data_IF_029146097743
#
_entry.id   IF_029146097743
#
_cell.length_a   1.000
_cell.length_b   1.000
_cell.length_c   1.000
_cell.angle_alpha   90.00
_cell.angle_beta   90.00
_cell.angle_gamma   90.00
#
_symmetry.space_group_name_H-M   'P 1'
#
loop_
_entity.id
_entity.type
_entity.pdbx_description
1 polymer ?
#
# COMPACT_ATOMS: atom_id res chain seq x y z
N UNK A 1 -2.35 9.29 -13.33
CA UNK A 1 -2.52 8.08 -12.78
C UNK A 1 -0.94 8.06 -12.02
N UNK A 2 -1.61 7.67 -11.04
CA UNK A 2 -0.05 7.40 -9.79
C UNK A 2 0.04 6.12 -10.14
N UNK A 3 1.46 5.97 -10.08
CA UNK A 3 2.34 5.05 -10.71
C UNK A 3 1.95 3.64 -9.78
N UNK A 4 2.28 2.62 -10.11
CA UNK A 4 2.60 1.30 -9.60
C UNK A 4 3.46 1.18 -8.08
N UNK A 5 3.14 0.59 -7.64
CA UNK A 5 4.32 0.38 -6.25
C UNK A 5 4.81 -0.75 -6.25
N UNK A 6 6.50 -0.71 -6.21
CA UNK A 6 7.05 -1.72 -6.32
C UNK A 6 7.99 -1.73 -5.20
N UNK A 7 8.40 -2.89 -4.22
CA UNK A 7 9.15 -3.34 -3.34
C UNK A 7 10.11 -3.76 -3.68
N UNK A 8 11.39 -3.58 -3.23
CA UNK A 8 12.90 -4.38 -4.03
C UNK A 8 12.97 -4.63 -2.31
N UNK A 9 13.17 -6.16 -2.52
CA UNK A 9 14.12 -6.83 -1.44
C UNK A 9 15.54 -7.55 -1.82
N UNK A 10 16.91 -7.41 -0.56
CA UNK A 10 17.69 -7.86 -1.45
C UNK A 10 18.84 -7.92 0.13
N UNK A 11 19.86 -8.77 -0.16
CA UNK A 11 20.80 -8.45 1.34
C UNK A 11 21.77 -7.19 1.33
N UNK A 12 22.19 -6.38 2.17
CA UNK A 12 22.71 -5.39 2.22
C UNK A 12 23.88 -5.38 1.24
N UNK A 13 24.47 -6.64 0.57
CA UNK A 13 25.34 -6.54 -0.16
C UNK A 13 25.20 -6.79 -1.50
N UNK A 14 23.68 -6.44 -2.17
CA UNK A 14 23.64 -6.15 -3.01
C UNK A 14 22.72 -5.02 -3.48
N UNK A 15 23.22 -3.84 -2.72
CA UNK A 15 22.93 -2.58 -2.44
C UNK A 15 23.30 -1.71 -4.18
N UNK A 16 24.30 -1.63 -4.69
CA UNK A 16 24.30 -1.41 -6.14
C UNK A 16 23.53 -1.51 -7.17
N UNK A 17 22.64 -3.33 -7.06
CA UNK A 17 21.72 -3.26 -7.97
C UNK A 17 20.65 -2.92 -7.30
N UNK A 18 20.74 -2.63 -6.47
CA UNK A 18 19.39 -2.07 -5.96
C UNK A 18 18.95 -0.66 -6.90
N UNK A 19 20.15 0.08 -6.37
CA UNK A 19 20.05 1.42 -6.86
C UNK A 19 20.38 1.50 -8.52
N UNK A 20 20.62 0.15 -9.29
CA UNK A 20 20.18 0.40 -10.53
C UNK A 20 18.70 -0.11 -10.60
N UNK A 21 18.31 -0.70 -10.23
CA UNK A 21 17.06 -1.26 -10.01
C UNK A 21 15.79 0.24 -9.51
N UNK A 22 16.01 0.45 -9.17
CA UNK A 22 15.60 1.78 -8.15
C UNK A 22 15.34 2.95 -9.72
N UNK A 23 16.55 3.39 -10.15
CA UNK A 23 16.89 4.18 -10.86
C UNK A 23 16.21 4.01 -12.26
N UNK A 24 16.43 2.58 -12.53
CA UNK A 24 15.69 1.69 -14.21
C UNK A 24 14.50 1.56 -13.89
N UNK A 25 13.71 1.86 -12.67
CA UNK A 25 11.96 1.67 -12.64
C UNK A 25 11.29 2.74 -11.81
N UNK A 26 12.13 3.97 -11.59
CA UNK A 26 11.24 5.53 -11.07
C UNK A 26 10.61 5.82 -11.85
N UNK A 27 10.86 5.47 -13.25
CA UNK A 27 9.85 6.43 -14.35
C UNK A 27 8.94 5.84 -14.52
N UNK A 28 8.49 4.94 -14.55
CA UNK A 28 7.07 4.12 -14.63
C UNK A 28 6.74 3.04 -13.10
N UNK A 29 7.64 2.95 -12.04
CA UNK A 29 6.77 2.82 -10.84
C UNK A 29 7.60 3.28 -9.46
N UNK A 30 6.45 3.43 -8.70
CA UNK A 30 7.37 4.29 -7.16
C UNK A 30 7.63 2.95 -6.46
N UNK A 31 9.38 3.19 -6.23
CA UNK A 31 9.99 2.19 -5.42
C UNK A 31 10.24 2.62 -4.24
N UNK A 32 10.11 0.94 -3.40
CA UNK A 32 10.32 1.01 -2.43
C UNK A 32 11.32 0.22 -2.06
N UNK A 33 12.82 0.58 -1.70
CA UNK A 33 14.05 -0.09 -1.23
C UNK A 33 13.68 -0.35 0.29
N UNK A 34 13.94 -1.78 0.48
CA UNK A 34 13.84 -2.53 1.71
C UNK A 34 14.69 -1.47 3.29
N UNK A 35 15.82 -0.89 2.34
CA UNK A 35 16.52 -0.04 3.30
C UNK A 35 16.14 1.44 3.74
N UNK A 36 14.81 1.78 2.83
CA UNK A 36 14.02 3.16 3.47
C UNK A 36 13.10 2.45 4.52
N UNK A 37 12.37 1.38 4.08
CA UNK A 37 10.84 0.97 4.07
C UNK A 37 10.62 0.90 5.86
N UNK A 38 11.67 0.90 6.83
CA UNK A 38 11.52 0.54 7.98
C UNK A 38 11.88 1.99 9.15
N UNK A 39 10.98 1.92 9.69
CA UNK A 39 11.18 2.92 11.08
C UNK A 39 11.81 2.43 12.27
N UNK A 40 12.58 2.80 12.83
CA UNK A 40 12.86 2.27 13.94
C UNK A 40 11.78 2.26 15.58
N UNK A 41 12.03 1.26 15.53
CA UNK A 41 10.97 1.00 16.68
C UNK A 41 9.51 -0.28 16.38
N UNK A 42 9.60 -0.12 15.17
CA UNK A 42 9.00 -1.16 14.54
C UNK A 42 9.22 -2.77 14.56
N UNK A 43 8.79 -3.55 14.70
CA UNK A 43 9.12 -5.26 13.93
C UNK A 43 9.20 -5.12 12.48
N UNK A 44 10.02 -5.26 11.92
CA UNK A 44 10.61 -5.69 10.76
C UNK A 44 9.94 -6.52 10.35
N UNK A 45 8.80 -7.76 10.65
CA UNK A 45 7.71 -8.44 10.45
C UNK A 45 6.88 -7.74 10.41
N UNK A 46 6.28 -6.98 11.13
CA UNK A 46 5.47 -6.04 10.97
C UNK A 46 5.10 -5.38 9.37
N UNK A 47 5.99 -4.56 9.82
CA UNK A 47 6.49 -3.65 8.13
C UNK A 47 5.79 -4.43 7.01
N UNK A 48 6.77 -5.37 6.81
CA UNK A 48 6.79 -6.39 5.99
C UNK A 48 5.42 -6.53 5.37
N UNK A 49 4.62 -7.51 6.23
CA UNK A 49 3.33 -7.40 6.10
C UNK A 49 2.34 -6.27 5.81
N UNK A 50 2.82 -5.31 6.21
CA UNK A 50 2.31 -3.74 6.05
C UNK A 50 2.31 -3.69 4.22
N UNK A 51 3.68 -3.90 4.33
CA UNK A 51 3.91 -3.34 2.96
C UNK A 51 3.41 -4.37 2.19
N UNK A 52 3.46 -5.72 1.72
CA UNK A 52 2.46 -6.87 1.03
C UNK A 52 0.81 -6.42 0.93
N UNK A 53 0.21 -5.45 1.70
CA UNK A 53 -0.88 -4.80 1.66
C UNK A 53 -0.75 -3.49 0.67
N UNK A 54 0.76 -2.79 0.47
CA UNK A 54 0.82 -1.11 0.09
C UNK A 54 1.14 -1.39 -1.63
N UNK A 55 1.85 -2.28 -1.72
CA UNK A 55 2.75 -2.69 -2.94
C UNK A 55 1.77 -3.56 -3.99
N UNK A 56 1.87 -2.81 -5.09
CA UNK A 56 1.52 -3.48 -6.20
C UNK A 56 2.39 -4.70 -6.88
N UNK A 57 3.56 -4.65 -6.55
CA UNK A 57 4.51 -5.51 -7.39
C UNK A 57 5.95 -5.63 -5.68
N UNK A 58 6.59 -6.63 -5.88
CA UNK A 58 7.35 -6.67 -5.11
C UNK A 58 8.75 -7.53 -6.44
N UNK A 59 10.03 -7.24 -6.00
CA UNK A 59 11.04 -7.76 -7.16
C UNK A 59 12.51 -8.31 -5.72
N UNK A 60 12.60 -8.99 -5.54
CA UNK A 60 13.60 -9.79 -5.09
C UNK A 60 15.33 -10.37 -5.85
N UNK A 61 16.00 -10.18 -4.94
CA UNK A 61 17.73 -10.16 -5.66
C UNK A 61 17.94 -11.78 -4.31
N UNK A 62 18.08 -12.59 -5.34
CA UNK A 62 18.67 -14.13 -5.07
C UNK A 62 19.96 -13.86 -5.43
N UNK A 63 21.10 -13.47 -4.74
CA UNK A 63 22.77 -13.43 -4.82
C UNK A 63 23.38 -14.54 -4.26
N UNK A 64 24.31 -14.56 -4.58
CA UNK A 64 25.49 -15.65 -3.83
C UNK A 64 25.81 -15.10 -2.37
N UNK A 65 24.96 -14.58 -1.19
CA UNK A 65 25.33 -13.63 -0.02
C UNK A 65 25.49 -14.69 0.97
N UNK A 66 25.43 -16.04 0.84
CA UNK A 66 25.73 -17.10 1.73
C UNK A 66 25.79 -18.19 1.11
N UNK A 67 26.76 -19.27 1.99
CA UNK A 67 26.88 -20.29 1.71
C UNK A 67 26.31 -22.00 2.79
N UNK A 68 25.66 -22.66 1.98
CA UNK A 68 24.62 -23.50 2.44
C UNK A 68 25.68 -24.90 1.91
N UNK A 69 25.67 -25.90 3.07
CA UNK A 69 26.60 -27.12 3.23
C UNK A 69 25.93 -28.31 3.58
N UNK A 70 25.68 -29.53 2.52
CA UNK A 70 24.97 -30.31 3.11
C UNK A 70 25.43 -31.01 4.53
N UNK A 71 24.79 -31.17 5.60
CA UNK A 71 24.47 -31.99 6.86
C UNK A 71 25.45 -33.24 6.46
N UNK A 72 26.39 -33.38 7.23
CA UNK A 72 26.99 -34.64 7.20
C UNK A 72 26.21 -35.70 7.61
N UNK A 73 26.09 -36.77 6.48
CA UNK A 73 25.55 -38.27 7.07
C UNK A 73 26.43 -38.68 8.28
N UNK A 74 26.42 -39.49 8.96
CA UNK A 74 27.00 -40.03 10.36
C UNK A 74 28.34 -40.49 9.84
N UNK A 75 28.62 -41.07 8.40
CA UNK A 75 29.59 -41.29 7.30
C UNK A 75 30.49 -40.84 6.60
N UNK A 76 30.03 -39.75 6.10
CA UNK A 76 30.33 -38.93 5.20
C UNK A 76 31.06 -37.75 5.21
N UNK A 77 32.41 -36.70 4.62
CA UNK A 77 32.71 -35.72 4.63
C UNK A 77 31.97 -34.82 4.53
N UNK A 78 31.16 -33.67 4.61
CA UNK A 78 30.29 -32.55 4.32
C UNK A 78 30.81 -32.38 2.65
N UNK A 79 29.33 -32.51 2.22
CA UNK A 79 29.86 -32.13 0.69
C UNK A 79 30.01 -31.08 0.28
N UNK A 80 30.58 -30.96 -0.90
CA UNK A 80 30.50 -29.57 -1.48
C UNK A 80 29.22 -28.21 -1.46
N UNK A 81 29.66 -27.28 -0.60
CA UNK A 81 28.68 -26.30 -0.50
C UNK A 81 28.39 -25.45 -1.46
N UNK A 82 27.51 -24.46 -1.86
CA UNK A 82 26.39 -24.25 -2.69
C UNK A 82 26.11 -22.96 -2.01
N UNK A 83 26.78 -21.70 -3.40
CA UNK A 83 26.06 -20.44 -2.42
C UNK A 83 24.87 -20.39 -2.67
N UNK A 84 24.19 -19.43 -1.65
CA UNK A 84 22.66 -19.36 -1.59
C UNK A 84 22.63 -17.98 -1.47
N UNK A 85 20.96 -17.76 -1.60
CA UNK A 85 20.32 -16.23 -1.40
C UNK A 85 20.44 -16.27 0.44
N UNK A 86 20.46 -14.95 0.66
CA UNK A 86 20.09 -15.01 2.52
C UNK A 86 18.74 -15.04 2.73
N UNK A 87 18.64 -15.89 3.52
CA UNK A 87 17.36 -16.71 4.34
C UNK A 87 16.30 -15.51 3.95
N UNK A 88 16.65 -14.23 5.23
CA UNK A 88 15.66 -13.37 5.21
C UNK A 88 15.09 -12.91 3.64
N UNK A 89 16.02 -12.75 2.71
CA UNK A 89 14.96 -12.47 1.40
C UNK A 89 14.04 -13.78 0.96
N UNK A 90 14.48 -15.26 0.98
CA UNK A 90 14.01 -16.06 0.47
C UNK A 90 12.72 -16.21 1.17
N UNK A 91 12.90 -16.02 2.58
CA UNK A 91 11.59 -15.63 3.34
C UNK A 91 10.96 -14.30 3.00
N UNK A 92 10.93 -13.37 2.90
CA UNK A 92 10.42 -12.08 2.16
C UNK A 92 9.59 -12.40 1.01
N UNK A 93 10.42 -12.91 0.22
CA UNK A 93 10.19 -13.56 -1.28
C UNK A 93 8.84 -14.66 -0.98
N UNK A 94 8.46 -15.14 -0.07
CA UNK A 94 7.50 -15.84 -0.32
C UNK A 94 6.41 -15.40 0.75
N UNK A 95 6.81 -14.31 1.83
CA UNK A 95 5.86 -13.54 2.05
C UNK A 95 4.55 -12.65 1.12
N UNK A 96 5.59 -12.39 0.07
CA UNK A 96 5.40 -11.41 -1.17
C UNK A 96 4.69 -12.05 -2.08
N UNK A 97 5.18 -13.26 -2.31
CA UNK A 97 4.47 -14.20 -3.50
C UNK A 97 3.58 -14.75 -2.82
N UNK A 98 3.05 -15.28 -1.53
CA UNK A 98 1.85 -15.58 -0.92
C UNK A 98 0.87 -14.36 -0.88
N UNK A 99 0.91 -13.44 -0.76
CA UNK A 99 0.30 -12.37 -0.44
C UNK A 99 0.05 -11.59 -2.16
N UNK A 100 0.72 -11.24 -3.12
CA UNK A 100 0.47 -10.73 -4.33
C UNK A 100 0.11 -11.91 -5.24
N UNK A 101 0.68 -12.91 -5.13
CA UNK A 101 0.85 -14.17 -5.96
C UNK A 101 2.19 -13.61 -6.78
N UNK A 102 2.76 -15.02 -7.50
CA UNK A 102 3.92 -14.90 -8.15
C UNK A 102 3.74 -14.52 -9.68
N UNK A 103 2.72 -13.89 -10.42
CA UNK A 103 2.96 -13.44 -11.29
C UNK A 103 3.33 -11.84 -11.14
N UNK A 104 3.41 -11.02 -9.74
CA UNK A 104 3.61 -9.68 -9.13
C UNK A 104 4.68 -10.05 -8.08
N UNK A 105 5.53 -10.47 -8.13
CA UNK A 105 6.29 -11.40 -6.84
C UNK A 105 8.04 -11.71 -8.25
N UNK A 106 8.62 -11.31 -8.77
CA UNK A 106 9.59 -11.19 -9.34
C UNK A 106 10.81 -11.91 -8.55
N UNK A 107 11.67 -12.32 -8.81
CA UNK A 107 12.80 -13.26 -8.30
C UNK A 107 14.15 -12.84 -9.55
N UNK A 108 14.76 -12.18 -9.19
CA UNK A 108 16.19 -11.86 -9.67
C UNK A 108 17.23 -13.07 -9.49
N UNK A 109 17.80 -14.17 -10.46
CA UNK A 109 18.46 -15.11 -9.93
C UNK A 109 19.68 -14.95 -10.40
N UNK A 110 20.90 -15.00 -9.40
CA UNK A 110 22.21 -15.12 -9.59
C UNK A 110 22.80 -15.91 -10.04
N UNK A 111 23.47 -16.42 -10.90
CA UNK A 111 23.62 -17.69 -11.81
C UNK A 111 24.56 -18.46 -10.37
N UNK A 112 24.37 -19.98 -10.40
CA UNK A 112 25.38 -20.12 -9.52
C UNK A 112 24.78 -20.18 -8.03
N UNK A 113 23.61 -19.24 -7.59
CA UNK A 113 22.96 -19.04 -6.74
C UNK A 113 22.15 -20.19 -6.54
N UNK A 114 22.03 -20.94 -5.36
CA UNK A 114 20.81 -21.87 -5.23
C UNK A 114 19.67 -21.23 -4.88
N UNK A 115 18.45 -22.19 -5.68
CA UNK A 115 17.12 -21.69 -5.91
C UNK A 115 16.17 -22.53 -4.82
N UNK A 116 15.05 -22.01 -3.98
CA UNK A 116 14.69 -23.28 -3.38
C UNK A 116 14.21 -24.07 -4.27
N UNK A 117 14.21 -25.47 -4.09
CA UNK A 117 12.67 -26.48 -4.46
C UNK A 117 11.79 -26.16 -5.47
N UNK A 118 10.74 -25.22 -4.57
CA UNK A 118 9.62 -25.39 -4.65
C UNK A 118 9.70 -24.12 -5.91
N UNK A 119 10.82 -23.69 -5.94
CA UNK A 119 10.71 -21.68 -7.25
C UNK A 119 11.54 -22.46 -8.28
N UNK A 120 11.68 -24.16 -8.35
CA UNK A 120 12.39 -24.41 -9.49
C UNK A 120 11.67 -24.56 -11.05
N UNK A 121 10.20 -24.02 -10.86
CA UNK A 121 9.58 -24.32 -11.71
C UNK A 121 9.00 -22.75 -12.76
N UNK A 122 9.69 -22.00 -11.50
CA UNK A 122 8.96 -20.23 -11.77
C UNK A 122 10.46 -19.70 -13.18
N UNK A 123 9.91 -19.09 -13.29
CA UNK A 123 10.33 -18.09 -14.52
C UNK A 123 11.24 -16.69 -13.53
N UNK A 124 12.63 -17.29 -13.51
CA UNK A 124 13.29 -16.32 -12.94
C UNK A 124 13.60 -15.03 -13.46
N UNK A 125 14.46 -13.74 -13.37
CA UNK A 125 15.07 -13.07 -13.83
C UNK A 125 16.61 -13.21 -13.71
N UNK A 126 17.03 -13.88 -14.66
CA UNK A 126 18.92 -14.78 -14.69
C UNK A 126 19.38 -13.30 -14.81
N UNK A 127 20.86 -13.47 -13.77
CA UNK A 127 21.86 -12.53 -14.29
C UNK A 127 23.38 -13.60 -13.63
N UNK A 128 24.18 -12.77 -14.40
CA UNK A 128 25.49 -13.42 -14.50
C UNK A 128 26.25 -12.26 -13.08
N UNK A 129 26.94 -12.55 -12.23
CA UNK A 129 27.69 -12.10 -11.31
C UNK A 129 27.36 -10.14 -11.34
N UNK A 130 28.47 -9.59 -11.37
CA UNK A 130 27.65 -8.16 -11.36
C UNK A 130 27.49 -7.98 -12.11
N UNK A 131 25.95 -7.51 -12.29
CA UNK A 131 25.24 -6.56 -13.45
C UNK A 131 26.05 -5.57 -14.32
N UNK A 132 26.66 -5.79 -15.34
CA UNK A 132 26.66 -4.46 -16.78
C UNK A 132 26.00 -3.88 -16.90
N UNK A 133 26.04 -2.75 -17.45
CA UNK A 133 24.81 -1.25 -17.53
C UNK A 133 23.67 -1.96 -18.59
N UNK A 134 24.20 -3.13 -19.50
CA UNK A 134 23.49 -3.53 -20.59
C UNK A 134 22.65 -4.68 -19.80
N UNK A 135 22.87 -5.05 -19.13
CA UNK A 135 22.36 -6.47 -18.66
C UNK A 135 21.37 -5.91 -17.58
N UNK A 136 21.76 -5.05 -16.61
CA UNK A 136 20.63 -4.13 -15.76
C UNK A 136 19.38 -3.64 -17.19
N UNK A 137 19.71 -2.85 -18.17
CA UNK A 137 18.48 -2.50 -19.03
C UNK A 137 17.74 -3.75 -19.25
N UNK A 138 18.28 -4.78 -19.26
CA UNK A 138 17.59 -5.61 -19.68
C UNK A 138 16.80 -6.49 -18.35
N UNK A 139 17.26 -6.58 -17.49
CA UNK A 139 16.47 -6.89 -16.73
C UNK A 139 14.95 -5.72 -15.69
N UNK A 140 16.28 -4.32 -15.84
CA UNK A 140 14.61 -3.50 -16.12
C UNK A 140 13.63 -3.46 -16.63
N UNK A 141 13.85 -3.89 -18.10
CA UNK A 141 12.92 -4.35 -19.31
C UNK A 141 11.71 -5.06 -18.79
N UNK A 142 12.32 -6.40 -18.46
CA UNK A 142 11.59 -7.74 -18.53
C UNK A 142 10.61 -7.31 -16.87
N UNK A 143 10.80 -6.58 -16.22
CA UNK A 143 10.30 -5.97 -15.17
C UNK A 143 9.30 -4.71 -15.72
N UNK A 144 9.50 -3.88 -16.31
CA UNK A 144 8.80 -3.00 -16.72
C UNK A 144 7.46 -3.77 -17.69
N UNK A 145 8.31 -4.74 -18.57
CA UNK A 145 6.61 -5.37 -19.39
C UNK A 145 5.38 -6.21 -18.53
N UNK A 146 6.51 -6.41 -17.43
CA UNK A 146 5.66 -6.88 -16.44
C UNK A 146 4.64 -6.36 -15.62
N UNK A 147 5.21 -4.96 -14.94
CA UNK A 147 4.24 -4.05 -14.42
C UNK A 147 3.01 -3.75 -15.63
N UNK A 148 3.62 -3.68 -16.86
CA UNK A 148 2.77 -2.82 -17.91
C UNK A 148 1.28 -3.77 -18.00
N UNK A 149 1.69 -5.18 -18.18
CA UNK A 149 0.51 -6.32 -18.66
C UNK A 149 -0.06 -6.65 -17.35
N UNK A 150 -0.12 -6.47 -16.20
CA UNK A 150 -0.36 -6.97 -14.48
C UNK A 150 -1.46 -6.08 -14.37
N UNK A 151 -0.79 -4.28 -14.83
CA UNK A 151 -1.24 -3.19 -14.21
C UNK A 151 -1.46 -3.67 -12.52
N UNK A 152 -2.03 -2.36 -11.68
CA UNK A 152 -2.47 -2.66 -10.76
C UNK A 152 -3.08 -3.01 -9.90
N UNK A 153 -3.02 -3.32 -8.30
CA UNK A 153 -3.59 -4.29 -7.76
C UNK A 153 -5.17 -3.74 -7.37
N UNK A 154 -6.11 -4.17 -7.73
CA UNK A 154 -7.34 -3.44 -7.22
C UNK A 154 -7.98 -4.47 -6.10
N UNK A 155 -7.80 -3.62 -4.75
CA UNK A 155 -7.53 -3.40 -3.53
C UNK A 155 -8.50 -2.08 -2.49
N UNK A 156 -9.58 -2.79 -1.73
CA UNK A 156 -10.40 -1.49 -0.84
C UNK A 156 -9.46 -1.20 0.04
N UNK A 157 -8.65 -1.73 0.51
CA UNK A 157 -7.39 -1.71 1.84
C UNK A 157 -6.47 -0.19 1.14
N UNK A 158 -6.03 0.28 1.79
CA UNK A 158 -5.25 1.96 1.83
C UNK A 158 -5.97 2.88 2.35
N UNK A 159 -5.15 3.78 2.49
CA UNK A 159 -5.44 5.44 2.57
C UNK A 159 -6.24 5.93 1.90
N UNK A 160 -7.48 6.40 1.72
CA UNK A 160 -8.56 7.20 0.87
C UNK A 160 -8.86 9.08 1.34
N UNK A 161 -8.31 9.69 0.63
CA UNK A 161 -9.11 10.49 0.33
C UNK A 161 -10.65 10.62 0.22
N UNK A 162 -11.53 11.37 0.88
CA UNK A 162 -12.87 11.09 0.91
C UNK A 162 -13.45 12.81 0.51
N UNK A 163 -14.13 12.82 -0.71
CA UNK A 163 -14.60 14.09 -1.30
C UNK A 163 -15.89 13.89 -1.38
N UNK A 164 -16.72 14.44 -0.26
CA UNK A 164 -18.25 14.36 0.17
C UNK A 164 -18.78 15.29 -1.04
N UNK A 165 -20.23 14.73 -1.68
CA UNK A 165 -21.24 15.37 -2.95
C UNK A 165 -21.99 15.53 -1.99
N UNK A 166 -22.55 16.86 -1.43
CA UNK A 166 -23.98 17.63 -0.53
C UNK A 166 -24.60 17.96 -1.97
N UNK A 167 -25.63 17.49 -1.73
CA UNK A 167 -26.90 17.81 -2.97
C UNK A 167 -27.33 19.33 -1.83
N UNK A 168 -27.47 19.11 -0.97
CA UNK A 168 -27.98 20.20 0.05
C UNK A 168 -27.55 21.72 0.53
N UNK A 169 -26.52 22.07 -0.16
CA UNK A 169 -25.53 23.17 0.07
C UNK A 169 -24.97 23.58 -1.38
N UNK A 170 -25.18 24.85 -1.82
CA UNK A 170 -24.41 25.06 -2.89
C UNK A 170 -22.70 25.95 -2.09
N UNK A 171 -22.79 25.71 -0.48
CA UNK A 171 -21.44 25.81 -0.17
C UNK A 171 -20.47 24.87 -0.18
N UNK A 172 -19.35 25.22 -0.90
CA UNK A 172 -18.13 24.70 -1.12
C UNK A 172 -17.87 23.56 -0.37
N UNK A 173 -17.09 22.49 -0.21
CA UNK A 173 -17.17 21.72 0.64
C UNK A 173 -15.88 22.46 1.87
N UNK A 174 -15.83 22.63 3.11
CA UNK A 174 -14.90 22.82 3.60
C UNK A 174 -14.36 21.94 4.94
N UNK A 175 -14.91 20.97 4.64
CA UNK A 175 -13.95 19.68 5.49
C UNK A 175 -13.33 18.32 4.38
N UNK A 176 -12.17 17.82 4.11
CA UNK A 176 -11.93 16.82 4.05
C UNK A 176 -11.72 15.26 4.96
N UNK A 177 -11.97 14.00 4.27
CA UNK A 177 -11.43 13.34 5.22
C UNK A 177 -10.50 12.58 4.64
N UNK A 178 -9.70 11.57 5.59
CA UNK A 178 -8.74 10.35 4.76
C UNK A 178 -9.39 9.38 5.78
N UNK A 179 -9.94 8.80 4.66
CA UNK A 179 -10.24 6.94 5.15
C UNK A 179 -9.13 6.34 5.80
N UNK A 180 -8.75 5.48 6.19
CA UNK A 180 -7.95 4.11 6.32
C UNK A 180 -8.95 3.00 6.46
N UNK A 181 -9.10 2.16 5.29
CA UNK A 181 -9.18 0.23 5.17
C UNK A 181 -8.10 -0.19 5.25
N UNK A 182 -8.50 -0.90 6.20
CA UNK A 182 -7.38 -2.15 6.67
C UNK A 182 -7.86 -3.73 7.06
N UNK A 183 -7.30 -4.57 7.36
CA UNK A 183 -7.63 -5.79 8.02
C UNK A 183 -7.03 -6.25 9.34
N UNK A 184 -8.00 -6.91 10.07
CA UNK A 184 -7.78 -6.98 11.41
C UNK A 184 -6.84 -8.38 11.44
N UNK A 185 -6.70 -8.77 12.80
CA UNK A 185 -5.94 -10.10 13.05
C UNK A 185 -6.45 -11.29 12.14
N UNK A 186 -7.93 -11.14 12.35
CA UNK A 186 -8.76 -12.57 11.40
C UNK A 186 -9.36 -12.35 10.35
N UNK A 187 -8.32 -11.06 9.56
CA UNK A 187 -8.80 -10.65 8.36
C UNK A 187 -10.16 -10.00 7.72
N UNK A 188 -11.02 -9.59 8.64
CA UNK A 188 -12.17 -8.97 8.83
C UNK A 188 -11.56 -7.05 8.50
N UNK A 189 -12.03 -6.86 7.30
CA UNK A 189 -12.26 -4.98 7.32
C UNK A 189 -12.74 -4.51 8.04
N UNK A 190 -11.70 -3.99 8.40
CA UNK A 190 -12.20 -2.73 9.34
C UNK A 190 -11.85 -0.61 8.67
N UNK A 191 -12.32 0.19 9.06
CA UNK A 191 -12.08 1.35 8.30
C UNK A 191 -11.85 2.43 9.34
N UNK A 192 -11.12 3.16 9.71
CA UNK A 192 -10.67 4.20 10.77
C UNK A 192 -11.07 5.67 9.62
N UNK A 193 -11.08 6.81 10.16
CA UNK A 193 -11.00 8.04 9.14
C UNK A 193 -11.08 9.07 10.40
N UNK A 194 -10.25 10.24 9.71
CA UNK A 194 -10.46 11.47 10.37
C UNK A 194 -10.37 12.88 9.28
N UNK A 195 -10.89 13.48 10.13
CA UNK A 195 -11.93 15.01 8.94
C UNK A 195 -11.00 16.18 9.57
N UNK A 196 -10.38 16.63 8.61
CA UNK A 196 -9.97 18.28 9.08
C UNK A 196 -10.64 19.45 7.92
N UNK A 197 -11.04 20.26 8.92
CA UNK A 197 -11.54 22.03 8.80
C UNK A 197 -10.19 22.62 7.57
N UNK A 198 -10.49 23.04 6.81
CA UNK A 198 -9.47 23.94 5.57
C UNK A 198 -8.40 24.77 6.39
N UNK A 199 -8.66 25.17 7.92
CA UNK A 199 -7.52 25.66 9.00
C UNK A 199 -6.66 24.85 9.34
N UNK A 200 -6.75 23.07 8.74
CA UNK A 200 -5.96 21.90 9.25
C UNK A 200 -6.47 21.41 10.86
N UNK A 201 -7.41 22.16 11.49
CA UNK A 201 -8.35 21.12 13.00
C UNK A 201 -9.09 20.10 12.22
N UNK A 202 -8.57 19.35 13.57
CA UNK A 202 -9.81 18.16 13.63
C UNK A 202 -10.65 18.41 13.70
N UNK A 203 -11.75 18.08 12.66
CA UNK A 203 -13.28 18.00 12.75
C UNK A 203 -13.61 16.72 13.47
N UNK A 204 -13.60 15.66 13.10
CA UNK A 204 -14.08 14.78 13.13
C UNK A 204 -12.97 13.23 13.17
N UNK A 205 -13.37 12.24 13.85
CA UNK A 205 -12.82 10.93 13.76
C UNK A 205 -13.97 9.58 13.62
N UNK A 206 -13.53 8.81 13.03
CA UNK A 206 -14.38 7.81 12.55
C UNK A 206 -13.68 6.75 13.18
N UNK A 207 -14.81 5.34 13.08
CA UNK A 207 -14.15 4.16 13.12
C UNK A 207 -15.27 2.82 12.43
N UNK A 208 -14.91 1.98 11.94
CA UNK A 208 -16.49 0.94 11.69
C UNK A 208 -16.50 0.23 12.92
N UNK A 209 -17.97 -0.30 13.37
CA UNK A 209 -18.57 -0.89 13.89
C UNK A 209 -18.33 -2.66 13.52
N UNK A 210 -18.53 -2.51 12.28
CA UNK A 210 -19.17 -3.63 11.80
C UNK A 210 -18.62 -2.91 10.29
N UNK A 211 -18.06 -4.44 9.22
CA UNK A 211 -17.74 -3.84 7.92
C UNK A 211 -17.72 -5.28 6.98
N UNK A 212 -18.57 -4.96 5.67
CA UNK A 212 -18.54 -6.59 4.53
C UNK A 212 -17.54 -6.00 3.48
N UNK A 213 -17.00 -7.35 3.32
CA UNK A 213 -15.72 -7.21 1.67
C UNK A 213 -17.80 -7.45 0.95
N UNK A 214 -17.67 -6.65 0.02
CA UNK A 214 -18.51 -6.60 -1.29
C UNK A 214 -16.90 -7.49 -2.71
N UNK A 215 -17.59 -8.20 -3.08
CA UNK A 215 -16.54 -9.19 -4.27
C UNK A 215 -17.44 -8.89 -5.74
N UNK A 216 -18.48 -7.85 -5.99
CA UNK A 216 -18.65 -7.50 -7.46
C UNK A 216 -19.93 -6.70 -7.13
N UNK A 217 -19.80 -5.02 -7.23
CA UNK A 217 -18.22 -4.85 -7.39
C UNK A 217 -17.47 -4.76 -6.27
N UNK A 218 -16.08 -4.45 -6.44
CA UNK A 218 -15.31 -5.11 -5.32
C UNK A 218 -15.58 -3.45 -4.45
N UNK A 219 -15.31 -3.82 -3.48
CA UNK A 219 -15.54 -3.17 -2.46
C UNK A 219 -16.11 -2.84 -1.08
N UNK A 220 -16.35 -2.21 0.22
CA UNK A 220 -17.12 -1.79 1.24
C UNK A 220 -18.21 -1.74 1.48
N UNK A 221 -19.11 -2.21 2.32
CA UNK A 221 -20.20 -1.97 3.01
C UNK A 221 -19.83 -1.82 4.54
N UNK A 222 -20.28 -0.60 5.17
CA UNK A 222 -19.95 -0.60 6.92
C UNK A 222 -21.17 0.24 7.37
N UNK A 223 -21.30 0.00 8.95
CA UNK A 223 -21.46 0.77 9.93
C UNK A 223 -20.44 1.50 10.57
N UNK A 224 -20.60 2.45 10.66
CA UNK A 224 -19.56 3.49 11.06
C UNK A 224 -20.00 4.33 12.74
N UNK A 225 -19.19 5.10 13.35
CA UNK A 225 -19.50 5.66 14.15
C UNK A 225 -18.25 6.96 14.20
N UNK A 226 -18.43 8.13 14.96
CA UNK A 226 -17.30 8.72 15.00
C UNK A 226 -17.60 9.90 16.54
N UNK A 227 -16.86 10.48 16.22
CA UNK A 227 -16.86 11.97 17.47
C UNK A 227 -16.22 13.30 16.88
N UNK A 228 -16.30 14.36 17.45
CA UNK A 228 -16.12 15.19 17.29
C UNK A 228 -15.37 15.44 18.29
N UNK A 229 -13.44 15.72 18.07
CA UNK A 229 -12.52 15.95 19.26
C UNK A 229 -12.89 17.32 19.97
N UNK A 230 -12.79 18.33 19.62
CA UNK A 230 -12.99 19.79 19.52
C UNK A 230 -14.70 20.02 20.32
N UNK A 231 -15.82 19.33 20.43
CA UNK A 231 -16.92 19.21 21.24
C UNK A 231 -16.88 18.01 21.92
N UNK A 232 -16.80 17.77 23.04
CA UNK A 232 -17.30 16.59 24.07
C UNK A 232 -18.60 16.71 23.99
N UNK A 233 -19.56 17.33 24.05
CA UNK A 233 -21.09 17.91 24.15
C UNK A 233 -22.12 17.29 22.80
N UNK A 234 -21.03 17.26 21.81
CA UNK A 234 -21.78 16.95 20.49
C UNK A 234 -22.20 15.91 20.68
N UNK A 235 -23.52 15.67 19.99
CA UNK A 235 -23.68 14.02 19.94
C UNK A 235 -22.92 13.40 18.86
N UNK A 236 -22.75 11.40 19.23
CA UNK A 236 -21.84 11.09 18.55
C UNK A 236 -22.74 10.94 17.30
N UNK A 237 -21.76 10.86 16.30
CA UNK A 237 -22.17 10.86 14.81
C UNK A 237 -22.08 8.76 14.24
N UNK A 238 -23.03 8.37 13.62
CA UNK A 238 -23.24 6.99 13.04
C UNK A 238 -23.71 7.11 12.11
N UNK A 239 -23.62 6.25 11.38
CA UNK A 239 -24.26 5.65 10.18
C UNK A 239 -23.68 4.46 9.44
N UNK A 240 -24.28 4.15 7.68
CA UNK A 240 -23.86 3.65 7.23
C UNK A 240 -23.24 3.96 6.08
N UNK A 241 -22.26 2.96 5.14
CA UNK A 241 -21.72 3.25 3.97
C UNK A 241 -21.73 2.56 3.26
N UNK A 242 -21.20 2.53 2.03
CA UNK A 242 -20.74 1.59 1.01
C UNK A 242 -19.39 2.66 0.16
N UNK A 243 -18.65 2.06 -0.10
CA UNK A 243 -17.76 2.34 -1.01
C UNK A 243 -17.36 1.41 -2.10
N UNK A 244 -17.35 1.61 -3.73
CA UNK A 244 -17.21 0.87 -4.65
C UNK A 244 -16.30 1.24 -5.52
N UNK A 245 -14.73 -0.15 -5.57
CA UNK A 245 -13.67 0.11 -6.60
C UNK A 245 -14.14 0.19 -8.14
N UNK A 246 -13.68 2.10 -8.41
CA UNK A 246 -13.39 1.96 -10.23
C UNK A 246 -12.25 1.93 -10.56
N UNK A 247 -11.48 2.39 -9.91
CA UNK A 247 -10.00 1.44 -10.44
C UNK A 247 -8.87 1.55 -9.13
N UNK A 248 -7.68 1.08 -9.29
CA UNK A 248 -6.74 1.35 -8.40
C UNK A 248 -6.80 2.31 -7.18
N UNK A 249 -6.80 3.51 -7.77
CA UNK A 249 -6.76 4.47 -7.33
C UNK A 249 -8.25 5.51 -7.28
N UNK A 250 -8.89 4.84 -7.68
CA UNK A 250 -10.51 5.85 -7.17
C UNK A 250 -11.90 4.71 -7.28
N UNK A 251 -12.36 4.85 -6.59
CA UNK A 251 -13.84 4.85 -5.70
C UNK A 251 -15.15 6.10 -5.70
N UNK A 252 -15.79 5.17 -5.50
CA UNK A 252 -17.11 5.98 -5.66
C UNK A 252 -17.98 5.23 -4.38
N UNK A 253 -18.98 6.17 -4.18
CA UNK A 253 -20.12 5.47 -2.75
C UNK A 253 -20.53 7.14 -2.19
N UNK A 254 -21.15 6.24 -1.01
CA UNK A 254 -22.25 7.27 -0.03
C UNK A 254 -22.13 6.68 0.91
N UNK A 255 -22.42 7.67 2.20
CA UNK A 255 -22.28 7.59 3.55
C UNK A 255 -23.31 8.22 3.74
N UNK A 256 -24.11 7.18 5.15
CA UNK A 256 -25.29 8.58 6.11
C UNK A 256 -24.50 8.88 7.08
N UNK A 257 -25.38 9.96 7.90
CA UNK A 257 -25.30 10.68 9.15
C UNK A 257 -26.05 10.88 9.04
N UNK A 258 -26.89 10.48 10.75
CA UNK A 258 -27.92 10.91 11.52
C UNK A 258 -27.62 12.41 11.27
N UNK A 259 -29.23 13.14 11.41
CA UNK A 259 -29.46 13.97 10.61
C UNK A 259 -29.13 14.85 12.39
N UNK A 260 -28.84 15.93 12.47
CA UNK A 260 -28.76 16.84 14.06
C UNK A 260 -29.80 17.48 14.63
N UNK A 261 -30.94 17.78 13.18
CA UNK A 261 -32.06 18.19 13.20
C UNK A 261 -33.28 17.07 13.71
N UNK A 262 -33.15 16.14 13.09
CA UNK A 262 -33.72 14.69 12.91
C UNK A 262 -33.51 13.36 13.24
N UNK A 263 -33.45 12.88 14.70
CA UNK A 263 -32.47 11.39 14.55
C UNK A 263 -33.18 10.30 13.79
N UNK A 264 -34.01 10.93 13.61
CA UNK A 264 -34.79 9.39 12.60
C UNK A 264 -34.45 9.90 11.25
N UNK A 265 -33.92 10.36 11.28
CA UNK A 265 -33.79 11.04 9.32
C UNK A 265 -31.93 11.17 9.23
N UNK A 266 -31.84 10.06 7.97
CA UNK A 266 -30.41 9.66 7.89
C UNK A 266 -30.36 10.69 6.41
N UNK A 267 -29.09 11.73 6.56
CA UNK A 267 -28.97 12.47 5.66
C UNK A 267 -27.71 11.56 4.67
N UNK A 268 -27.82 11.42 3.20
CA UNK A 268 -27.25 10.42 2.49
C UNK A 268 -26.05 11.11 1.62
N UNK A 269 -25.33 11.08 2.03
CA UNK A 269 -24.02 11.81 1.29
C UNK A 269 -23.48 10.75 0.44
N UNK A 270 -22.97 11.08 -1.11
CA UNK A 270 -22.70 10.39 -2.00
C UNK A 270 -21.01 11.10 -1.97
N UNK A 271 -20.25 10.05 -2.33
CA UNK A 271 -18.57 10.56 -1.98
C UNK A 271 -17.60 9.97 -3.19
N UNK A 272 -16.43 11.00 -3.61
CA UNK A 272 -15.31 10.40 -4.59
C UNK A 272 -14.40 9.76 -3.78
N UNK A 273 -13.87 9.29 -4.41
CA UNK A 273 -12.59 8.29 -3.20
C UNK A 273 -11.29 8.48 -4.34
N UNK A 274 -10.31 9.03 -3.48
CA UNK A 274 -9.09 8.89 -4.40
C UNK A 274 -7.94 8.32 -3.66
N UNK A 275 -7.48 7.47 -4.22
CA UNK A 275 -5.98 7.24 -2.75
C UNK A 275 -5.56 7.85 -2.59
N UNK A 276 -5.16 8.02 -1.45
CA UNK A 276 -3.87 8.80 -0.66
C UNK A 276 -2.77 8.49 -0.59
N UNK A 277 -2.08 9.51 -1.61
CA UNK A 277 -0.47 9.53 -1.26
C UNK A 277 0.38 8.98 0.15
N UNK A 278 1.57 8.13 0.24
CA UNK A 278 1.94 7.72 1.53
C UNK A 278 2.59 9.46 2.12
N UNK A 279 3.26 10.45 1.48
CA UNK A 279 3.53 11.57 1.64
C UNK A 279 2.50 12.22 2.23
N UNK A 280 1.16 11.87 1.66
CA UNK A 280 0.19 13.07 2.09
C UNK A 280 -0.43 12.61 3.78
N UNK A 281 -0.09 10.99 3.52
CA UNK A 281 -0.25 10.21 5.16
C UNK A 281 0.66 10.77 6.38
N UNK A 282 2.48 10.90 5.73
CA UNK A 282 3.31 11.24 6.58
C UNK A 282 2.24 13.21 7.40
N UNK A 283 2.33 13.67 6.52
CA UNK A 283 2.52 15.35 6.28
C UNK A 283 1.09 15.07 7.51
N UNK A 284 -0.22 14.40 7.29
CA UNK A 284 -1.10 14.26 8.47
C UNK A 284 -0.87 14.02 9.66
N UNK A 285 0.28 12.59 9.66
CA UNK A 285 0.79 12.43 10.90
C UNK A 285 1.52 12.97 11.58
N UNK A 286 2.21 14.04 10.56
CA UNK A 286 3.54 14.92 11.10
C UNK A 286 2.76 15.98 12.64
N UNK A 287 4.14 16.48 13.21
CA UNK A 287 3.49 17.83 14.42
C UNK A 287 3.53 18.99 13.85
N UNK A 288 3.38 18.88 12.80
CA UNK A 288 3.80 20.11 11.62
C UNK A 288 2.19 21.18 11.21
N UNK A 289 1.57 21.97 12.40
CA UNK A 289 0.12 22.25 11.90
C UNK A 289 0.04 22.48 10.75
N UNK A 290 1.15 23.68 10.33
CA UNK A 290 1.10 24.66 9.02
C UNK A 290 1.29 23.63 7.51
N UNK A 291 1.45 22.51 7.69
CA UNK A 291 2.03 21.59 6.60
C UNK A 291 0.89 20.71 6.54
N UNK A 292 0.17 20.49 7.62
CA UNK A 292 -1.13 20.03 7.64
C UNK A 292 -2.16 20.89 6.77
N UNK A 293 -2.52 21.92 7.34
CA UNK A 293 -3.58 22.86 6.85
C UNK A 293 -2.86 23.01 5.11
N UNK A 294 -1.87 23.80 5.10
CA UNK A 294 -1.43 23.94 3.43
C UNK A 294 -1.81 22.78 2.41
N UNK A 295 -1.65 21.07 3.15
CA UNK A 295 -1.72 20.15 2.65
C UNK A 295 -3.78 19.90 2.58
N UNK A 296 -4.54 20.08 3.39
CA UNK A 296 -5.53 20.38 3.29
C UNK A 296 -6.10 21.55 2.27
N UNK A 297 -5.52 22.66 2.11
CA UNK A 297 -5.80 23.41 1.30
C UNK A 297 -6.20 23.06 0.19
N UNK A 298 -5.20 22.63 0.11
CA UNK A 298 -4.35 21.80 -1.51
C UNK A 298 -5.15 20.99 -1.94
N UNK A 299 -5.33 19.82 -1.38
CA UNK A 299 -6.83 19.02 -1.57
C UNK A 299 -8.01 19.41 -1.50
N UNK A 300 -8.06 20.31 -1.32
CA UNK A 300 -9.65 20.99 -1.07
C UNK A 300 -10.04 21.66 -2.18
N UNK A 301 -8.77 22.64 -2.53
CA UNK A 301 -8.52 23.79 -3.77
C UNK A 301 -8.60 22.45 -5.12
N UNK A 302 -7.74 21.78 -5.39
CA UNK A 302 -7.88 20.47 -6.14
C UNK A 302 -9.69 19.69 -6.67
N UNK A 303 -10.20 19.46 -5.39
CA UNK A 303 -11.26 19.41 -5.62
C UNK A 303 -12.23 20.33 -6.05
N UNK A 304 -12.54 21.42 -5.56
CA UNK A 304 -13.06 22.61 -6.08
C UNK A 304 -12.83 22.67 -7.83
N UNK A 305 -11.43 22.38 -8.35
CA UNK A 305 -11.54 22.37 -9.67
C UNK A 305 -12.07 21.37 -10.39
N UNK A 306 -11.92 20.14 -9.95
CA UNK A 306 -12.42 18.54 -10.42
C UNK A 306 -13.90 18.79 -10.52
N UNK A 307 -14.56 19.39 -9.66
CA UNK A 307 -16.25 19.20 -9.62
C UNK A 307 -16.92 20.39 -10.17
N UNK A 308 -16.19 21.74 -10.69
CA UNK A 308 -16.69 21.94 -12.06
C UNK A 308 -16.12 22.31 -13.56
N UNK A 309 -15.30 20.78 -13.34
CA UNK A 309 -15.09 20.74 -14.96
C UNK A 309 -16.28 19.26 -15.36
#
# INVERSE_FOLDING_TARGET
MDKPRIFLGSSAQQEKLLQGLTRGLSDIARVEPWMTSFTPGTSALERLLELTQEVDFAAFVFAQDDWTTSSPSASSQPGPGQASPRDNVVFEAGLFGGTLGMRRTFILHANGAKLPSDLLGLTCVRYDGALTPSEMKIVNQKIRNAIENEGRVLRIEGSWWQFSLTERTEKEPSVLSLLKISRDRNGALELTGRSWREDGSLSARYWSEAAKEKKEPSGIFYYWKGERPLDPNAPQLDGVGEIKLESADRASGYFTTRADTDPNVNARTAGVYWRADPDDINILDGRDDQKRAALIAERLTHWKSCRNA
#
